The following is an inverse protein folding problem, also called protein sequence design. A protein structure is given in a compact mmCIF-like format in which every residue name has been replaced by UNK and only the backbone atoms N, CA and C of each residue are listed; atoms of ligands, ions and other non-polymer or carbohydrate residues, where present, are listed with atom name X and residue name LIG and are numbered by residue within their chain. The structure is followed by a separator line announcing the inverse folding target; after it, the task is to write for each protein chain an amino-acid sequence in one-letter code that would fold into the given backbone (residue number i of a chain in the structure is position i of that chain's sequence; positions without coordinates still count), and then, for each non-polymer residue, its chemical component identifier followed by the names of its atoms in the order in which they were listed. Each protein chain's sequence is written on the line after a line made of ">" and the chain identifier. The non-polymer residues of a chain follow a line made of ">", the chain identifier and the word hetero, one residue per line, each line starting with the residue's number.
data_IF_013653147210
#
_entry.id   IF_013653147210
#
_cell.length_a   1.000
_cell.length_b   1.000
_cell.length_c   1.000
_cell.angle_alpha   90.00
_cell.angle_beta   90.00
_cell.angle_gamma   90.00
#
_symmetry.space_group_name_H-M   'P 1'
#
loop_
_entity.id
_entity.type
_entity.pdbx_description
1 polymer ?
#
# COMPACT_ATOMS: atom_id res chain seq x y z
N UNK A 1 -46.98 -66.09 20.39
CA UNK A 1 -46.55 -66.58 18.81
C UNK A 1 -46.45 -64.78 18.24
N UNK A 2 -45.34 -64.07 18.91
CA UNK A 2 -44.86 -63.08 18.29
C UNK A 2 -45.26 -61.86 18.48
N UNK A 3 -45.03 -61.02 19.20
CA UNK A 3 -45.21 -59.27 19.25
C UNK A 3 -44.57 -59.06 18.50
N UNK A 4 -44.21 -57.94 17.28
CA UNK A 4 -44.11 -57.22 16.53
C UNK A 4 -43.76 -56.00 16.98
N UNK A 5 -42.43 -55.56 17.51
CA UNK A 5 -42.31 -54.26 18.10
C UNK A 5 -42.10 -53.56 16.52
N UNK A 6 -42.97 -52.35 16.16
CA UNK A 6 -42.51 -51.71 14.93
C UNK A 6 -42.16 -50.26 16.09
N UNK A 7 -40.91 -50.18 15.30
CA UNK A 7 -40.10 -48.97 15.62
C UNK A 7 -40.28 -48.05 14.79
N UNK A 8 -40.45 -46.85 15.28
CA UNK A 8 -41.28 -45.46 14.83
C UNK A 8 -39.85 -44.22 14.66
N UNK A 9 -39.20 -44.66 13.24
CA UNK A 9 -38.18 -43.31 13.35
C UNK A 9 -38.61 -42.23 13.57
N UNK A 10 -38.42 -41.57 14.38
CA UNK A 10 -38.95 -39.81 14.23
C UNK A 10 -37.54 -38.78 13.24
N UNK A 11 -37.84 -38.86 12.12
CA UNK A 11 -37.08 -37.47 11.64
C UNK A 11 -37.16 -36.59 12.50
N UNK A 12 -36.29 -35.77 12.95
CA UNK A 12 -36.00 -34.51 13.33
C UNK A 12 -35.88 -33.95 11.92
N UNK A 13 -36.14 -32.89 11.15
CA UNK A 13 -36.34 -32.00 10.31
C UNK A 13 -35.74 -30.81 11.04
N UNK A 14 -34.07 -30.42 11.31
CA UNK A 14 -34.10 -28.92 11.60
C UNK A 14 -33.84 -27.73 10.60
N UNK A 15 -35.39 -27.18 10.60
CA UNK A 15 -35.29 -25.90 9.84
C UNK A 15 -34.23 -24.65 9.97
N UNK A 16 -33.80 -24.93 9.14
CA UNK A 16 -32.31 -23.90 9.14
C UNK A 16 -33.37 -22.09 9.69
N UNK A 17 -33.15 -21.82 10.69
CA UNK A 17 -33.14 -20.23 10.97
C UNK A 17 -33.30 -19.32 9.71
N UNK A 18 -34.46 -18.55 9.17
CA UNK A 18 -34.41 -17.96 7.98
C UNK A 18 -34.06 -16.75 8.16
N UNK A 19 -32.96 -16.20 7.71
CA UNK A 19 -31.59 -15.03 8.30
C UNK A 19 -32.87 -14.10 7.59
N UNK A 20 -33.58 -13.50 8.22
CA UNK A 20 -34.30 -11.90 7.97
C UNK A 20 -33.49 -10.98 7.78
N UNK A 21 -33.34 -10.73 6.47
CA UNK A 21 -32.82 -9.29 5.92
C UNK A 21 -33.13 -8.44 6.18
N UNK A 22 -32.59 -7.62 7.55
CA UNK A 22 -33.21 -6.23 7.36
C UNK A 22 -32.77 -5.48 6.48
N UNK A 23 -33.10 -4.47 5.41
CA UNK A 23 -32.12 -3.76 5.03
C UNK A 23 -31.72 -2.44 5.56
N UNK A 24 -31.24 -2.11 6.06
CA UNK A 24 -30.23 -1.14 6.43
C UNK A 24 -29.44 -0.28 5.19
N UNK A 25 -30.29 0.94 5.28
CA UNK A 25 -29.85 2.29 4.95
C UNK A 25 -28.21 2.16 3.74
N UNK A 26 -29.02 2.62 2.67
CA UNK A 26 -27.50 3.01 1.33
C UNK A 26 -26.58 3.76 1.82
N UNK A 27 -26.60 4.55 2.74
CA UNK A 27 -25.70 5.60 2.84
C UNK A 27 -24.57 5.60 4.13
N UNK A 28 -23.98 4.14 4.52
CA UNK A 28 -22.81 3.84 4.75
C UNK A 28 -21.81 3.59 3.63
N UNK A 29 -21.15 4.19 2.89
CA UNK A 29 -19.78 4.19 2.12
C UNK A 29 -19.42 3.68 2.57
N UNK A 30 -19.09 1.79 2.34
CA UNK A 30 -17.84 1.25 2.91
C UNK A 30 -16.35 2.00 2.83
N UNK A 31 -16.31 2.22 4.13
CA UNK A 31 -14.92 2.02 4.71
C UNK A 31 -14.44 0.39 5.04
N UNK A 32 -14.06 0.35 3.60
CA UNK A 32 -13.25 -1.04 3.34
C UNK A 32 -12.10 -0.68 4.47
N UNK A 33 -12.37 -1.21 5.89
CA UNK A 33 -11.49 -1.21 7.37
C UNK A 33 -10.49 -2.14 6.36
N UNK A 34 -9.84 -2.17 5.83
CA UNK A 34 -8.01 -2.91 5.51
C UNK A 34 -8.31 -3.08 6.73
N UNK A 35 -8.66 -4.59 7.15
CA UNK A 35 -8.00 -5.48 8.22
C UNK A 35 -6.85 -4.76 9.09
N UNK A 36 -6.49 -3.43 9.44
CA UNK A 36 -5.28 -3.15 10.53
C UNK A 36 -4.62 -4.38 11.14
N UNK A 37 -5.68 -4.70 11.53
CA UNK A 37 -4.87 -6.61 12.12
C UNK A 37 -4.03 -7.46 11.73
N UNK A 38 -4.01 -7.58 10.13
CA UNK A 38 -3.04 -7.92 9.76
C UNK A 38 -1.32 -7.73 10.08
N UNK A 39 -0.59 -6.39 10.64
CA UNK A 39 0.24 -5.45 11.46
C UNK A 39 -0.10 -5.59 12.70
N UNK A 40 1.28 -6.27 13.41
CA UNK A 40 1.47 -6.15 14.68
C UNK A 40 1.30 -4.81 15.20
N UNK A 41 1.87 -3.87 14.65
CA UNK A 41 2.35 -3.05 14.72
C UNK A 41 1.98 -1.68 13.73
N UNK A 42 1.53 -0.26 14.39
CA UNK A 42 1.10 0.88 14.05
C UNK A 42 2.42 1.57 13.10
N UNK A 43 1.81 2.11 12.14
CA UNK A 43 2.54 3.75 11.47
C UNK A 43 2.77 4.21 12.67
N UNK A 44 4.46 5.16 12.48
CA UNK A 44 5.41 5.83 13.06
C UNK A 44 6.14 6.57 12.23
N UNK A 45 5.48 7.98 12.48
CA UNK A 45 5.68 9.16 11.64
C UNK A 45 7.21 9.20 11.66
N UNK A 46 8.24 9.65 10.89
CA UNK A 46 9.48 9.54 10.87
C UNK A 46 10.40 10.92 10.27
N UNK A 47 9.47 11.94 10.09
CA UNK A 47 10.08 13.13 9.57
C UNK A 47 9.40 13.16 7.90
N UNK A 48 10.72 13.63 7.50
CA UNK A 48 10.36 13.90 5.92
C UNK A 48 11.39 13.39 4.95
N UNK A 49 12.76 12.87 5.34
CA UNK A 49 13.65 12.51 5.03
C UNK A 49 13.86 10.90 4.35
N UNK A 50 13.31 11.11 3.05
CA UNK A 50 13.17 9.81 2.20
C UNK A 50 14.61 8.90 2.43
N UNK A 51 15.46 9.36 2.56
CA UNK A 51 16.76 8.82 2.71
C UNK A 51 16.93 7.70 3.71
N UNK A 52 16.36 7.60 4.69
CA UNK A 52 15.99 6.84 5.68
C UNK A 52 15.83 5.85 5.66
N UNK A 53 14.73 5.40 4.34
CA UNK A 53 14.64 3.71 3.78
C UNK A 53 15.30 3.19 3.03
N UNK A 54 16.38 3.87 2.57
CA UNK A 54 17.97 3.17 2.43
C UNK A 54 18.64 3.33 3.26
N UNK A 55 18.83 3.26 4.59
CA UNK A 55 19.46 3.29 5.98
C UNK A 55 19.88 1.74 5.75
N UNK A 56 20.69 1.85 5.95
CA UNK A 56 21.35 -0.22 6.23
C UNK A 56 22.00 -0.20 7.63
N UNK A 57 21.33 0.67 8.21
CA UNK A 57 21.68 0.17 9.80
C UNK A 57 20.96 -0.96 10.33
N UNK A 58 21.54 -1.91 11.51
CA UNK A 58 20.72 -2.68 12.17
C UNK A 58 19.59 -2.75 12.46
N UNK A 59 19.16 -1.06 12.99
CA UNK A 59 17.87 -1.17 13.86
C UNK A 59 16.64 -0.89 12.23
N UNK A 60 17.27 -0.89 11.31
CA UNK A 60 16.09 -0.57 10.10
C UNK A 60 15.60 -2.02 9.32
N UNK A 61 16.77 -2.76 9.49
CA UNK A 61 16.06 -3.87 8.93
C UNK A 61 14.81 -4.26 9.31
N UNK A 62 14.10 -4.41 10.39
CA UNK A 62 12.94 -5.14 11.24
C UNK A 62 11.61 -4.26 11.11
N UNK A 63 11.97 -2.81 9.64
CA UNK A 63 10.89 -1.91 9.69
C UNK A 63 10.85 -2.15 8.50
N UNK A 64 8.99 -2.10 7.86
CA UNK A 64 8.59 -2.11 6.53
C UNK A 64 8.40 -0.34 6.91
N UNK A 65 8.61 0.48 5.49
CA UNK A 65 8.73 1.60 5.24
C UNK A 65 7.30 2.00 4.51
N UNK A 66 7.21 3.56 4.95
CA UNK A 66 5.81 3.74 3.67
C UNK A 66 6.08 5.59 3.75
N UNK A 67 5.29 6.10 3.01
CA UNK A 67 5.34 7.47 2.47
C UNK A 67 3.65 7.91 2.42
N UNK A 68 3.40 9.02 2.66
CA UNK A 68 2.10 9.87 2.23
C UNK A 68 2.85 11.30 1.52
N UNK A 69 2.55 11.21 -0.14
CA UNK A 69 3.12 12.07 -0.69
C UNK A 69 1.73 13.05 -1.74
N UNK A 70 1.72 14.09 -2.04
CA UNK A 70 0.92 14.83 -2.62
C UNK A 70 -0.44 14.93 -2.34
N UNK A 71 -0.59 14.89 -0.39
CA UNK A 71 -1.51 15.56 0.33
C UNK A 71 -2.51 14.27 0.53
N UNK A 72 -3.19 13.83 1.58
CA UNK A 72 -4.48 12.98 1.96
C UNK A 72 -4.41 11.94 1.09
N UNK A 73 -4.00 10.82 1.38
CA UNK A 73 -3.92 9.17 1.76
C UNK A 73 -3.69 7.79 2.06
N UNK A 74 -3.49 6.68 1.88
CA UNK A 74 -3.16 5.94 2.81
C UNK A 74 -1.59 5.62 2.91
N UNK A 75 -1.24 5.46 3.90
CA UNK A 75 0.20 5.27 3.22
C UNK A 75 1.01 4.06 2.48
N UNK A 76 1.76 4.29 1.79
CA UNK A 76 1.80 3.83 0.34
C UNK A 76 3.05 2.80 0.77
N UNK A 77 3.28 2.17 0.90
CA UNK A 77 4.71 1.05 1.34
C UNK A 77 5.79 1.43 0.31
N UNK A 78 6.83 1.60 0.34
CA UNK A 78 8.19 2.11 -0.14
C UNK A 78 8.87 0.47 0.07
N UNK A 79 10.17 0.78 -1.20
CA UNK A 79 11.32 -0.37 -1.34
C UNK A 79 12.03 0.86 -1.49
N UNK A 80 13.45 0.88 -1.00
CA UNK A 80 14.54 0.73 -1.37
C UNK A 80 15.35 -0.28 -2.58
N UNK A 81 16.05 0.56 -3.61
CA UNK A 81 17.23 0.18 -4.37
C UNK A 81 18.17 0.85 -4.55
N UNK A 82 19.37 0.32 -4.46
CA UNK A 82 20.71 0.54 -4.34
C UNK A 82 21.43 0.26 -5.67
N UNK A 83 20.80 -0.05 -6.91
CA UNK A 83 21.02 -0.68 -8.19
C UNK A 83 22.50 0.24 -8.70
N UNK A 84 23.82 -0.42 -8.68
CA UNK A 84 25.09 0.49 -9.15
C UNK A 84 25.56 1.84 -8.07
N UNK A 85 25.07 2.76 -8.97
CA UNK A 85 25.15 4.26 -8.20
C UNK A 85 23.90 5.11 -7.77
N UNK A 86 23.54 5.45 -6.59
CA UNK A 86 23.01 6.15 -6.00
C UNK A 86 21.24 5.05 -5.41
N UNK A 87 20.56 5.53 -5.70
CA UNK A 87 19.16 5.02 -4.18
C UNK A 87 18.28 5.32 -5.15
N UNK A 88 17.16 4.32 -5.29
CA UNK A 88 15.96 4.89 -5.32
C UNK A 88 15.06 4.13 -4.45
N UNK A 89 14.00 5.04 -3.75
CA UNK A 89 12.71 4.15 -2.73
C UNK A 89 11.79 4.73 -3.77
N UNK A 90 10.99 3.81 -4.26
CA UNK A 90 9.59 3.82 -4.69
C UNK A 90 8.68 3.16 -4.07
N UNK A 91 7.45 3.77 -4.50
CA UNK A 91 5.81 2.72 -3.96
C UNK A 91 6.11 1.55 -4.65
N UNK A 92 5.44 0.84 -3.41
CA UNK A 92 5.17 -0.64 -4.10
C UNK A 92 3.66 -1.01 -3.38
N UNK A 93 2.81 -1.50 -4.30
CA UNK A 93 2.37 -1.77 -5.55
C UNK A 93 2.09 -0.70 -5.96
N UNK A 94 2.09 -0.63 -7.62
CA UNK A 94 1.82 0.54 -8.51
C UNK A 94 0.08 0.75 -8.02
N UNK A 95 -0.24 1.78 -7.75
CA UNK A 95 -1.35 2.60 -7.55
C UNK A 95 -2.21 3.74 -8.35
N UNK A 96 -3.25 4.01 -8.63
CA UNK A 96 -3.48 5.07 -9.81
C UNK A 96 -2.78 6.43 -9.36
N UNK A 97 -2.59 7.32 -10.27
CA UNK A 97 -1.89 8.60 -10.42
C UNK A 97 -2.49 9.23 -11.32
N UNK A 98 -2.20 10.76 -11.46
CA UNK A 98 -2.97 11.42 -12.02
C UNK A 98 -4.19 11.95 -11.55
N UNK A 99 -4.99 13.36 -11.92
CA UNK A 99 -5.84 14.15 -12.07
C UNK A 99 -7.00 13.96 -12.86
N UNK A 100 -6.52 13.08 -14.47
CA UNK A 100 -7.73 12.81 -15.31
C UNK A 100 -7.53 11.65 -15.84
N UNK A 101 -9.30 11.59 -16.49
CA UNK A 101 -9.63 10.24 -17.17
C UNK A 101 -9.26 10.18 -18.29
N UNK A 102 -8.42 8.77 -18.83
CA UNK A 102 -8.56 7.99 -17.76
C UNK A 102 -6.99 7.92 -17.05
N UNK A 103 -7.24 7.57 -15.37
CA UNK A 103 -6.30 7.51 -14.59
C UNK A 103 -5.05 6.20 -14.82
N UNK A 104 -3.91 6.75 -14.89
CA UNK A 104 -2.65 6.58 -15.28
C UNK A 104 -1.95 5.43 -14.04
N UNK A 105 -1.71 3.96 -14.01
CA UNK A 105 -1.34 3.09 -12.97
C UNK A 105 0.16 3.46 -12.82
N UNK A 106 0.97 3.31 -11.73
CA UNK A 106 1.87 4.21 -11.34
C UNK A 106 2.58 4.12 -9.92
N UNK A 107 3.58 5.07 -10.00
CA UNK A 107 3.90 5.44 -8.43
C UNK A 107 4.74 6.61 -8.48
N UNK A 108 5.57 6.73 -7.55
CA UNK A 108 6.33 7.66 -7.17
C UNK A 108 7.79 7.46 -6.59
N UNK A 109 8.78 7.82 -7.40
CA UNK A 109 9.94 7.09 -6.88
C UNK A 109 10.72 8.39 -6.56
N UNK A 110 11.80 8.53 -5.11
CA UNK A 110 12.67 9.27 -4.66
C UNK A 110 14.39 8.79 -5.28
N UNK A 111 14.76 9.77 -6.32
CA UNK A 111 16.65 9.13 -6.84
C UNK A 111 17.22 10.18 -6.07
N UNK A 112 18.69 9.57 -5.66
CA UNK A 112 19.77 10.30 -5.49
C UNK A 112 21.11 9.79 -6.03
N UNK A 113 22.17 10.50 -5.81
CA UNK A 113 22.99 9.54 -6.04
C UNK A 113 23.67 8.73 -7.44
N UNK A 114 22.65 9.03 -8.37
CA UNK A 114 22.63 8.73 -9.54
C UNK A 114 23.78 9.16 -10.56
N UNK A 115 24.20 8.53 -11.64
CA UNK A 115 24.66 9.55 -12.61
C UNK A 115 23.84 9.73 -13.41
N UNK A 116 22.74 9.80 -13.48
CA UNK A 116 21.27 10.02 -14.07
C UNK A 116 21.34 11.75 -14.22
N UNK A 117 21.00 12.42 -15.17
CA UNK A 117 20.74 13.61 -15.15
C UNK A 117 19.02 14.53 -14.66
N UNK A 118 18.65 13.15 -14.49
CA UNK A 118 17.30 13.64 -14.01
C UNK A 118 17.85 13.82 -12.43
N UNK A 119 19.15 12.71 -11.97
CA UNK A 119 19.38 13.26 -10.53
C UNK A 119 20.26 14.86 -10.40
N UNK A 120 20.95 15.21 -10.92
CA UNK A 120 21.40 16.72 -11.78
C UNK A 120 20.98 18.07 -10.87
N UNK A 121 19.68 17.99 -10.70
CA UNK A 121 18.78 19.52 -9.65
C UNK A 121 19.25 19.47 -8.46
N UNK A 122 19.50 20.68 -7.81
CA UNK A 122 20.38 20.77 -6.66
C UNK A 122 18.96 21.16 -5.58
N UNK A 123 18.21 19.66 -5.12
CA UNK A 123 17.15 19.84 -4.22
C UNK A 123 17.83 20.32 -3.09
N UNK A 124 17.28 21.55 -2.00
CA UNK A 124 18.02 21.30 -0.72
C UNK A 124 17.99 19.79 -0.21
N UNK A 125 16.89 18.97 -0.23
CA UNK A 125 16.63 17.18 0.40
C UNK A 125 17.76 16.43 0.20
N UNK A 126 18.57 16.75 -0.70
CA UNK A 126 19.15 15.87 -1.77
C UNK A 126 18.67 14.78 -2.33
N UNK A 127 17.54 15.06 -2.88
CA UNK A 127 17.18 14.03 -3.70
C UNK A 127 15.89 14.41 -4.39
N UNK A 128 15.29 13.84 -5.41
CA UNK A 128 14.44 14.46 -6.40
C UNK A 128 12.72 13.45 -6.34
N UNK A 129 11.82 13.69 -6.11
CA UNK A 129 10.83 12.97 -7.12
C UNK A 129 10.30 12.79 -8.16
N UNK A 130 10.20 11.67 -9.04
CA UNK A 130 9.44 11.54 -10.35
C UNK A 130 8.27 10.60 -9.78
N UNK A 131 7.58 10.42 -11.37
CA UNK A 131 6.44 9.94 -11.40
C UNK A 131 6.45 8.32 -11.98
N UNK A 132 6.54 7.30 -11.31
CA UNK A 132 7.01 5.72 -12.31
C UNK A 132 4.99 6.10 -12.89
N UNK A 133 5.03 5.99 -14.14
CA UNK A 133 4.20 5.11 -15.06
C UNK A 133 3.97 4.06 -15.79
N UNK A 134 2.93 3.11 -15.94
CA UNK A 134 2.82 2.21 -17.44
C UNK A 134 2.93 2.51 -18.09
N UNK A 135 3.77 2.05 -19.34
CA UNK A 135 3.62 3.09 -20.64
C UNK A 135 2.98 2.21 -21.57
N UNK A 136 2.06 1.58 -20.93
CA UNK A 136 0.41 1.10 -21.71
C UNK A 136 1.58 -0.53 -22.13
N UNK A 137 2.52 -0.79 -22.35
CA UNK A 137 2.83 -2.47 -22.48
C UNK A 137 3.41 -3.00 -21.02
N UNK A 138 2.50 -2.63 -20.43
CA UNK A 138 3.00 -3.65 -18.29
C UNK A 138 4.38 -2.87 -17.71
N UNK A 139 4.97 -2.16 -18.60
CA UNK A 139 6.54 -2.23 -17.97
C UNK A 139 6.27 -0.41 -17.23
N UNK A 140 6.64 0.00 -16.39
CA UNK A 140 7.12 0.98 -15.64
C UNK A 140 7.93 1.87 -15.97
N UNK A 141 7.61 2.94 -16.52
CA UNK A 141 8.89 4.27 -17.21
C UNK A 141 8.94 5.38 -15.91
N UNK A 142 10.00 5.62 -15.55
CA UNK A 142 10.01 6.98 -14.07
C UNK A 142 9.40 8.13 -16.04
N UNK A 143 8.58 9.23 -15.56
CA UNK A 143 8.30 10.52 -15.99
C UNK A 143 8.92 11.42 -15.44
N UNK A 144 7.81 12.74 -15.50
CA UNK A 144 8.33 13.83 -14.67
C UNK A 144 7.62 13.98 -13.46
N UNK A 145 8.09 14.52 -12.73
CA UNK A 145 7.60 14.93 -11.09
C UNK A 145 7.86 15.98 -10.05
N UNK A 146 7.40 16.25 -8.94
CA UNK A 146 7.36 17.17 -8.20
C UNK A 146 8.73 17.82 -7.94
N UNK A 147 9.60 17.00 -8.10
CA UNK A 147 10.89 17.22 -8.06
C UNK A 147 11.36 17.59 -6.58
N UNK A 148 11.78 18.46 -6.02
CA UNK A 148 12.31 18.49 -4.59
C UNK A 148 10.92 18.57 -3.65
N UNK A 149 9.77 18.36 -4.16
CA UNK A 149 8.76 17.88 -2.66
C UNK A 149 9.34 16.80 -2.08
N UNK A 150 9.15 16.74 -1.01
CA UNK A 150 9.38 15.83 -0.05
C UNK A 150 8.21 15.13 0.40
N UNK A 151 8.21 13.73 0.59
CA UNK A 151 7.28 12.94 1.78
C UNK A 151 7.22 13.21 3.17
N UNK A 152 6.27 13.05 3.37
CA UNK A 152 6.06 12.22 5.29
C UNK A 152 6.23 10.74 4.83
N UNK A 153 7.16 10.37 5.61
CA UNK A 153 7.79 9.11 5.88
C UNK A 153 7.23 8.54 6.92
N UNK A 154 6.90 7.17 7.29
CA UNK A 154 6.60 6.52 8.17
C UNK A 154 7.10 5.33 8.07
N UNK A 155 7.32 4.27 9.27
CA UNK A 155 7.79 3.02 9.70
C UNK A 155 7.05 2.51 10.46
N UNK A 156 6.87 0.98 10.44
CA UNK A 156 6.63 -0.11 11.04
C UNK A 156 7.30 -1.10 11.66
N UNK A 157 6.99 -1.89 12.45
CA UNK A 157 7.62 -3.15 12.79
C UNK A 157 7.16 -3.97 12.11
N UNK A 158 8.22 -5.25 11.16
CA UNK A 158 7.13 -6.19 10.72
C UNK A 158 7.22 -7.41 11.50
#
# INVERSE_FOLDING_TARGET
>A
MFKIITLAIVFYILAAPKSEVSAENPSKIAHLSVNESRYAHPWIYMGTDITQVCSATLEYKDYEWGVVFNNSGPILRVTCNTWNVGYRVCTVPGYPTGDANPFTWGGTCWIWGTNSTWDDNSCPSGYQSYYMQNNGTGAFQMVGGNGCSPPDVYRRKL
#
